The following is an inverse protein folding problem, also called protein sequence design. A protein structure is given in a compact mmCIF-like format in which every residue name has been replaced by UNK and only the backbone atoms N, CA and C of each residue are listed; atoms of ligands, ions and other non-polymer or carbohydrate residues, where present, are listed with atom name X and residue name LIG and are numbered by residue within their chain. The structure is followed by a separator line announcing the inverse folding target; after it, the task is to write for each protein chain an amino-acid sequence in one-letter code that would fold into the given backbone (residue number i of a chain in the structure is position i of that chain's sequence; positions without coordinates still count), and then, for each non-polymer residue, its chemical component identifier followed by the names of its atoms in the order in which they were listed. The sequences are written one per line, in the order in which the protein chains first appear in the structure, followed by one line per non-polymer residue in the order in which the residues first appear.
data_IF_084283190502
#
_entry.id   IF_084283190502
#
_cell.length_a   1.000
_cell.length_b   1.000
_cell.length_c   1.000
_cell.angle_alpha   90.00
_cell.angle_beta   90.00
_cell.angle_gamma   90.00
#
_symmetry.space_group_name_H-M   'P 1'
#
loop_
_entity.id
_entity.type
_entity.pdbx_description
1 polymer ?
#
# COMPACT_ATOMS: atom_id res chain seq x y z
N UNK A 1 12.16 11.53 -1.49
CA UNK A 1 11.14 10.42 -1.33
C UNK A 1 10.30 9.98 -3.06
N UNK A 2 10.94 8.76 -3.10
CA UNK A 2 10.88 7.99 -4.31
C UNK A 2 10.84 6.54 -4.14
N UNK A 3 11.32 6.11 -3.44
CA UNK A 3 12.23 4.37 -2.57
C UNK A 3 10.61 3.69 -2.46
N UNK A 4 9.40 4.75 -1.64
CA UNK A 4 8.35 3.84 -1.14
C UNK A 4 7.37 3.62 -2.31
N UNK A 5 7.50 4.70 -3.65
CA UNK A 5 6.77 4.26 -4.55
C UNK A 5 7.17 3.26 -5.62
N UNK A 6 8.49 3.45 -5.76
CA UNK A 6 9.40 2.47 -6.11
C UNK A 6 9.26 1.16 -5.95
N UNK A 7 9.34 1.23 -4.96
CA UNK A 7 9.00 -0.71 -4.35
C UNK A 7 7.49 -0.96 -4.23
N UNK A 8 6.50 0.09 -3.97
CA UNK A 8 5.55 -0.47 -4.53
C UNK A 8 5.00 -1.11 -5.81
N UNK A 9 5.57 -0.19 -7.26
CA UNK A 9 5.80 -0.50 -8.30
C UNK A 9 6.12 -1.84 -8.89
N UNK A 10 7.19 -1.95 -8.59
CA UNK A 10 7.94 -3.30 -8.27
C UNK A 10 7.29 -4.25 -7.32
N UNK A 11 6.56 -3.83 -6.49
CA UNK A 11 6.25 -5.64 -5.82
C UNK A 11 7.43 -5.60 -4.92
N UNK A 12 8.68 -5.36 -4.47
CA UNK A 12 9.50 -5.13 -4.01
C UNK A 12 9.65 -4.77 -2.12
N UNK A 13 8.11 -4.79 -1.85
CA UNK A 13 7.98 -4.19 -0.63
C UNK A 13 7.98 -5.03 0.34
N UNK A 14 8.11 -4.58 1.74
CA UNK A 14 7.93 -5.96 2.68
C UNK A 14 6.50 -6.36 3.31
N UNK A 15 5.15 -6.26 2.20
CA UNK A 15 3.94 -6.61 2.31
C UNK A 15 4.33 -8.18 2.44
N UNK A 16 3.07 -8.79 3.60
CA UNK A 16 3.17 -10.05 3.31
C UNK A 16 2.86 -11.25 1.87
N UNK A 17 2.57 -10.57 1.05
CA UNK A 17 2.39 -10.68 -0.05
C UNK A 17 3.80 -11.18 -0.92
N UNK A 18 4.89 -10.11 -0.61
CA UNK A 18 5.93 -10.71 -1.50
C UNK A 18 6.87 -11.31 -0.29
N UNK A 19 6.78 -10.96 1.19
CA UNK A 19 7.41 -11.97 1.85
C UNK A 19 6.85 -13.18 1.84
N UNK A 20 6.33 -13.68 1.35
CA UNK A 20 5.60 -15.20 1.38
C UNK A 20 6.27 -15.55 -0.13
N UNK A 21 5.90 -14.74 -0.97
CA UNK A 21 6.97 -15.21 -2.48
C UNK A 21 8.57 -15.39 -2.46
N UNK A 22 8.94 -14.65 -1.53
CA UNK A 22 10.79 -14.81 -0.59
C UNK A 22 10.80 -15.98 0.36
N UNK A 23 9.34 -16.31 0.45
CA UNK A 23 9.57 -17.38 1.93
C UNK A 23 10.28 -16.93 3.26
N UNK A 24 9.85 -15.98 3.42
CA UNK A 24 10.12 -15.00 4.74
C UNK A 24 8.82 -15.23 5.72
N UNK A 25 7.52 -14.94 5.02
CA UNK A 25 5.89 -14.99 5.42
C UNK A 25 5.69 -16.55 5.28
N UNK A 26 4.68 -16.89 6.40
CA UNK A 26 4.04 -18.39 6.00
C UNK A 26 2.67 -17.95 5.41
N UNK A 27 2.10 -16.72 5.63
CA UNK A 27 0.65 -16.34 5.25
C UNK A 27 1.15 -15.38 3.82
N UNK A 28 0.75 -14.73 2.82
CA UNK A 28 0.19 -13.73 1.97
C UNK A 28 -0.92 -12.67 2.93
N UNK A 29 -1.87 -12.99 3.88
CA UNK A 29 -2.85 -12.70 4.05
C UNK A 29 -2.74 -11.58 5.00
N UNK A 30 -3.56 -10.13 4.45
CA UNK A 30 -3.87 -8.89 5.80
C UNK A 30 -3.97 -9.38 7.09
N UNK A 31 -3.85 -8.65 7.64
CA UNK A 31 -4.06 -8.77 9.17
C UNK A 31 -6.02 -8.57 9.37
N UNK A 32 -6.21 -7.69 8.21
CA UNK A 32 -7.55 -7.70 8.13
C UNK A 32 -8.73 -8.68 7.96
N UNK A 33 -7.79 -9.94 7.46
CA UNK A 33 -8.27 -11.31 7.16
C UNK A 33 -9.69 -11.14 5.28
N UNK A 34 -9.16 -9.97 4.87
CA UNK A 34 -9.72 -9.67 3.43
C UNK A 34 -8.37 -9.83 2.86
N UNK A 35 -8.39 -11.06 1.87
CA UNK A 35 -7.46 -11.26 1.08
C UNK A 35 -5.62 -11.23 1.79
N UNK A 36 -5.03 -11.06 0.17
CA UNK A 36 -3.40 -11.12 0.33
C UNK A 36 -3.22 -9.21 0.83
N UNK A 37 -2.50 -9.15 1.60
CA UNK A 37 -1.73 -7.98 1.96
C UNK A 37 -0.51 -7.54 0.43
N UNK A 38 -1.65 -6.99 -0.34
CA UNK A 38 -0.57 -6.52 -1.79
C UNK A 38 -0.92 -4.71 -1.41
N UNK A 39 0.10 -4.37 -2.04
CA UNK A 39 0.22 -3.15 -2.71
C UNK A 39 -1.30 -2.48 -3.14
N UNK A 40 -2.11 -3.41 -3.66
CA UNK A 40 -3.45 -2.74 -4.31
C UNK A 40 -4.68 -2.96 -2.65
N UNK A 41 -4.22 -3.62 -2.27
CA UNK A 41 -5.03 -4.42 -1.14
C UNK A 41 -5.24 -2.96 -0.62
N UNK A 42 -3.68 -2.82 0.35
CA UNK A 42 -3.46 -1.38 1.19
C UNK A 42 -3.74 -0.56 0.63
N UNK A 43 -3.67 0.03 -0.30
CA UNK A 43 -4.33 1.39 -1.25
C UNK A 43 -5.89 1.56 -1.42
N UNK A 44 -6.34 0.40 -1.79
CA UNK A 44 -8.06 0.67 -1.93
C UNK A 44 -8.82 -0.09 -1.83
N UNK A 45 -8.58 -1.44 -0.69
CA UNK A 45 -9.57 -2.29 -0.21
C UNK A 45 -9.49 -2.53 1.52
N UNK A 46 -8.13 -2.07 1.56
CA UNK A 46 -7.86 -2.72 3.30
C UNK A 46 -8.72 -2.00 4.51
N UNK A 47 -9.71 -3.01 4.70
CA UNK A 47 -10.58 -2.25 6.13
C UNK A 47 -10.03 -1.48 7.21
N UNK A 48 -9.16 -2.04 7.54
CA UNK A 48 -8.26 -1.40 8.34
C UNK A 48 -7.37 0.28 8.34
N UNK A 49 -7.41 0.41 7.13
CA UNK A 49 -6.65 1.42 6.33
C UNK A 49 -7.77 2.73 6.13
N UNK A 50 -9.24 2.24 6.69
CA UNK A 50 -10.46 2.71 5.31
C UNK A 50 -10.42 4.59 6.09
N UNK A 51 -10.49 4.36 7.42
CA UNK A 51 -10.04 5.94 8.17
C UNK A 51 -8.31 6.48 7.60
N UNK A 52 -7.81 5.91 7.52
CA UNK A 52 -6.01 6.71 7.02
C UNK A 52 -6.81 7.16 5.77
N UNK A 53 -6.98 6.03 4.97
CA UNK A 53 -7.55 6.37 3.50
C UNK A 53 -8.15 7.71 3.46
N UNK A 54 -9.87 7.92 3.65
CA UNK A 54 -10.17 8.69 3.88
C UNK A 54 -9.64 10.48 3.77
N UNK A 55 -8.65 10.18 5.09
CA UNK A 55 -8.16 11.55 5.76
C UNK A 55 -7.04 11.62 4.53
N UNK A 56 -6.09 10.85 3.73
CA UNK A 56 -4.79 11.12 2.52
C UNK A 56 -5.83 11.00 1.43
N UNK A 57 -7.11 10.50 1.18
CA UNK A 57 -7.97 10.91 -0.54
C UNK A 57 -9.49 11.16 0.46
N UNK A 58 -9.88 12.15 0.13
CA UNK A 58 -11.13 12.37 0.43
C UNK A 58 -12.18 12.60 -0.71
N UNK A 59 -11.57 12.63 -2.03
CA UNK A 59 -11.85 12.53 -2.87
C UNK A 59 -11.63 10.81 -3.78
N UNK A 60 -12.58 10.15 -4.27
CA UNK A 60 -12.40 8.73 -4.76
C UNK A 60 -11.29 8.79 -5.82
N UNK A 61 -9.96 8.32 -5.23
CA UNK A 61 -9.07 8.41 -6.15
C UNK A 61 -8.71 6.38 -6.80
N UNK A 62 -8.32 6.39 -7.95
CA UNK A 62 -7.78 5.27 -8.74
C UNK A 62 -6.71 5.33 -8.19
N UNK A 63 -6.23 3.86 -8.28
CA UNK A 63 -4.47 3.17 -8.15
C UNK A 63 -3.42 3.53 -8.85
N UNK A 64 -4.34 3.79 -10.24
CA UNK A 64 -3.03 4.28 -11.17
C UNK A 64 -2.58 5.67 -10.73
N UNK A 65 -3.80 6.71 -10.30
CA UNK A 65 -3.39 8.06 -9.58
C UNK A 65 -2.19 7.83 -8.78
N UNK A 66 -2.63 7.42 -7.45
CA UNK A 66 -1.68 7.39 -6.16
C UNK A 66 -0.36 6.63 -6.33
N UNK A 67 -0.22 5.79 -7.71
CA UNK A 67 0.95 5.07 -7.81
C UNK A 67 1.65 5.37 -8.84
N UNK A 68 1.19 6.11 -10.32
CA UNK A 68 1.73 6.84 -11.34
C UNK A 68 1.17 8.18 -11.64
N UNK A 69 -0.02 8.78 -10.41
CA UNK A 69 -0.35 10.59 -10.37
C UNK A 69 1.50 11.88 -10.14
N UNK A 70 0.64 12.49 -9.73
CA UNK A 70 1.46 13.32 -10.15
C UNK A 70 2.36 13.22 -8.70
N UNK A 71 3.48 14.50 -8.54
CA UNK A 71 4.52 14.79 -7.59
C UNK A 71 3.23 14.45 -6.44
N UNK A 72 2.48 15.76 -6.16
CA UNK A 72 1.60 15.61 -4.99
C UNK A 72 0.75 13.99 -4.54
N UNK A 73 0.60 13.44 -5.54
CA UNK A 73 -0.27 12.10 -5.55
C UNK A 73 0.39 11.25 -5.15
N UNK A 74 1.99 10.76 -5.48
CA UNK A 74 3.13 10.20 -4.70
C UNK A 74 3.71 10.73 -3.30
N UNK A 75 3.38 11.64 -3.37
CA UNK A 75 4.29 12.54 -1.93
C UNK A 75 2.87 12.12 -1.28
N UNK A 76 1.66 12.14 -1.12
CA UNK A 76 0.55 11.47 -0.52
C UNK A 76 0.00 10.05 -0.29
N UNK A 77 0.37 9.14 -1.43
CA UNK A 77 0.97 7.90 -1.30
C UNK A 77 1.99 7.48 0.26
N UNK A 78 2.94 8.04 -0.35
CA UNK A 78 4.20 8.01 0.46
C UNK A 78 4.05 8.25 1.68
N UNK A 79 2.96 9.34 2.42
CA UNK A 79 3.06 9.54 3.72
C UNK A 79 2.17 8.26 4.18
N UNK A 80 0.77 8.42 3.44
CA UNK A 80 -0.08 6.67 3.63
C UNK A 80 0.77 5.82 4.26
N UNK A 81 1.70 5.48 3.36
CA UNK A 81 2.11 4.04 3.69
C UNK A 81 3.29 4.03 5.13
N UNK A 82 3.59 5.30 4.76
CA UNK A 82 4.52 5.66 6.26
C UNK A 82 3.34 5.76 7.26
N UNK A 83 2.77 6.04 7.02
CA UNK A 83 1.16 6.15 8.61
C UNK A 83 1.10 4.62 8.92
N UNK A 84 0.56 3.91 7.85
CA UNK A 84 0.09 2.84 7.50
C UNK A 84 0.90 1.50 8.95
N UNK A 85 2.00 2.10 8.80
CA UNK A 85 2.99 1.23 9.56
C UNK A 85 3.51 0.04 8.75
N UNK A 86 3.18 -0.15 7.70
CA UNK A 86 3.94 -1.08 6.59
C UNK A 86 5.14 -0.33 6.09
N UNK A 87 5.87 -1.46 5.81
CA UNK A 87 7.64 -1.03 5.28
C UNK A 87 7.49 -0.88 3.81
N UNK A 88 7.17 -0.44 2.95
CA UNK A 88 6.83 -0.64 2.01
C UNK A 88 8.71 -0.13 1.11
#
# INVERSE_FOLDING_TARGET
MHRIIFRLRTGHCCLKAHLRGIGVAESATCDCGEGDQTPEHVLQACPLLDQLRIQTWPDPTDLRTKMWGALEDLERTSMFVASSGFRA
#
